data_IF_398355875992
#
_entry.id   IF_398355875992
#
_cell.length_a   1.000
_cell.length_b   1.000
_cell.length_c   1.000
_cell.angle_alpha   90.00
_cell.angle_beta   90.00
_cell.angle_gamma   90.00
#
_symmetry.space_group_name_H-M   'P 1'
#
loop_
_entity.id
_entity.type
_entity.pdbx_description
1 polymer ?
#
# COMPACT_ATOMS: atom_id res chain seq x y z
N UNK A 1 -9.88 -10.38 -3.38
CA UNK A 1 -10.42 -9.13 -3.47
C UNK A 1 -8.96 -8.34 -2.41
N UNK A 2 -8.04 -7.41 -2.39
CA UNK A 2 -6.94 -7.21 -2.51
C UNK A 2 -6.81 -5.83 -1.78
N UNK A 3 -7.82 -4.87 -1.39
CA UNK A 3 -8.03 -3.95 -0.88
C UNK A 3 -9.06 -3.88 0.25
N UNK A 4 -8.77 -4.84 1.31
CA UNK A 4 -9.25 -5.24 2.53
C UNK A 4 -8.22 -5.38 3.84
N UNK A 5 -9.01 -4.52 5.00
CA UNK A 5 -8.14 -4.26 6.23
C UNK A 5 -8.31 -5.55 6.72
N UNK A 6 -8.95 -6.91 6.61
CA UNK A 6 -8.48 -8.04 7.09
C UNK A 6 -7.36 -8.84 6.43
N UNK A 7 -7.02 -8.38 5.61
CA UNK A 7 -6.04 -9.11 4.37
C UNK A 7 -4.92 -8.08 5.11
N UNK A 8 -3.50 -8.86 5.15
CA UNK A 8 -2.23 -8.98 6.09
C UNK A 8 -1.70 -8.39 5.40
N UNK A 9 -1.22 -8.46 4.20
CA UNK A 9 -0.35 -7.99 2.94
C UNK A 9 -0.96 -6.79 2.28
N UNK A 10 -2.57 -6.29 2.46
CA UNK A 10 -2.80 -5.28 2.01
C UNK A 10 -2.76 -4.28 3.63
N UNK A 11 -2.68 -4.49 4.42
CA UNK A 11 -2.00 -3.91 6.34
C UNK A 11 -0.85 -3.43 6.14
N UNK A 12 0.06 -4.29 5.41
CA UNK A 12 1.83 -4.05 5.74
C UNK A 12 2.00 -3.83 4.34
N UNK A 13 1.27 -3.27 3.31
CA UNK A 13 1.23 -2.16 2.38
C UNK A 13 0.90 -0.80 2.88
N UNK A 14 -0.18 -0.70 3.94
CA UNK A 14 -0.82 0.59 4.35
C UNK A 14 0.73 1.22 5.51
N UNK A 15 1.07 0.11 6.28
CA UNK A 15 2.37 0.38 7.59
C UNK A 15 3.28 0.99 6.58
N UNK A 16 4.04 0.50 5.29
CA UNK A 16 4.72 0.86 4.44
C UNK A 16 4.76 2.41 3.78
N UNK A 17 3.63 2.60 3.31
CA UNK A 17 3.11 3.31 3.14
C UNK A 17 3.42 4.62 4.33
N UNK A 18 2.85 4.49 5.64
CA UNK A 18 3.14 5.16 6.75
C UNK A 18 4.39 5.57 7.25
N UNK A 19 5.30 4.43 7.36
CA UNK A 19 6.66 4.15 7.49
C UNK A 19 7.34 5.01 6.29
N UNK A 20 7.45 6.08 5.09
CA UNK A 20 7.19 6.42 3.96
C UNK A 20 8.17 7.12 4.47
N UNK A 21 7.95 8.61 4.73
CA UNK A 21 8.85 9.76 5.15
C UNK A 21 9.97 9.44 6.24
N UNK A 22 10.00 8.06 6.88
CA UNK A 22 11.11 7.82 7.89
C UNK A 22 11.97 6.97 7.05
N UNK A 23 11.56 5.87 6.70
CA UNK A 23 12.44 5.47 4.90
C UNK A 23 13.26 6.10 4.40
N UNK A 24 12.52 6.91 3.57
CA UNK A 24 13.36 8.33 3.01
C UNK A 24 14.20 8.44 3.89
N UNK A 25 14.13 9.19 5.01
CA UNK A 25 15.20 9.88 5.81
C UNK A 25 16.29 8.93 6.05
N UNK A 26 16.15 8.03 5.96
CA UNK A 26 16.90 6.56 6.35
C UNK A 26 17.49 6.24 5.23
N UNK A 27 17.16 6.75 4.12
CA UNK A 27 18.07 6.27 2.78
C UNK A 27 17.61 5.01 2.46
N UNK A 28 16.80 4.24 2.97
CA UNK A 28 16.41 2.90 2.89
C UNK A 28 14.75 3.29 1.53
N UNK A 29 14.81 2.40 0.08
CA UNK A 29 14.38 2.72 -0.91
C UNK A 29 13.32 1.54 -1.12
N UNK A 30 12.10 1.22 -0.73
CA UNK A 30 11.47 0.14 -0.75
C UNK A 30 11.13 -0.44 -2.20
N UNK A 31 11.21 0.47 -3.55
CA UNK A 31 11.17 0.27 -4.48
C UNK A 31 12.40 -1.26 -4.92
N UNK A 32 13.26 -0.35 -4.38
CA UNK A 32 14.31 -1.52 -5.08
C UNK A 32 13.61 -3.39 -5.00
N UNK A 33 12.90 -3.67 -4.72
CA UNK A 33 11.88 -4.64 -4.47
C UNK A 33 10.93 -4.89 -5.24
N UNK A 34 10.61 -3.70 -6.36
CA UNK A 34 9.32 -3.80 -7.08
C UNK A 34 8.20 -3.09 -7.02
N UNK A 35 7.97 -2.36 -5.84
CA UNK A 35 6.80 -2.06 -5.33
C UNK A 35 7.00 -0.34 -5.32
N UNK A 36 6.07 0.24 -6.26
CA UNK A 36 6.19 1.51 -6.40
C UNK A 36 4.83 2.04 -5.94
N UNK A 37 5.26 2.73 -4.44
CA UNK A 37 4.36 3.39 -3.64
C UNK A 37 4.22 4.70 -4.06
N UNK A 38 3.42 5.28 -4.08
CA UNK A 38 3.09 7.15 -3.64
C UNK A 38 1.91 7.22 -2.56
N UNK A 39 2.40 8.48 -2.13
CA UNK A 39 1.46 8.70 -0.71
C UNK A 39 1.27 10.50 -1.29
N UNK A 40 -0.17 10.38 -1.46
CA UNK A 40 -0.64 11.92 -1.13
C UNK A 40 -2.01 12.36 -0.10
N UNK A 41 -1.67 13.43 0.78
CA UNK A 41 -2.66 14.01 2.10
C UNK A 41 -3.35 14.39 1.03
N UNK A 42 -5.19 14.33 1.84
CA UNK A 42 -5.78 15.18 0.86
C UNK A 42 -7.05 15.84 2.25
N UNK A 43 -6.34 15.90 3.28
CA UNK A 43 -7.17 16.62 4.44
C UNK A 43 -8.22 15.37 4.58
N UNK A 44 -7.57 14.50 5.45
CA UNK A 44 -8.59 13.82 6.28
C UNK A 44 -8.20 12.10 5.55
N UNK A 45 -7.93 12.25 4.15
CA UNK A 45 -7.52 11.19 4.14
C UNK A 45 -6.21 10.96 3.40
N UNK A 46 -5.02 9.81 3.44
CA UNK A 46 -4.28 9.31 2.96
C UNK A 46 -4.75 8.57 1.78
N UNK A 47 -3.95 9.02 0.21
CA UNK A 47 -4.12 8.48 -1.02
C UNK A 47 -3.01 7.50 -0.92
N UNK A 48 -3.00 5.95 -1.04
CA UNK A 48 -2.51 5.54 -1.21
C UNK A 48 -2.19 4.90 -2.93
N UNK A 49 -0.93 4.70 -3.70
CA UNK A 49 -1.27 4.32 -4.96
C UNK A 49 0.15 3.23 -4.88
N UNK A 50 0.00 2.38 -5.89
CA UNK A 50 0.47 0.97 -5.57
C UNK A 50 0.67 0.33 -6.49
N UNK A 51 1.75 -0.60 -6.84
CA UNK A 51 1.96 -0.78 -8.35
C UNK A 51 3.77 -2.01 -8.06
N UNK A 52 3.78 -2.81 -9.41
CA UNK A 52 4.98 -3.24 -9.85
C UNK A 52 5.23 -2.20 -10.75
N UNK A 53 5.12 -1.28 -10.82
CA UNK A 53 5.31 -0.16 -11.76
C UNK A 53 4.66 1.35 -11.83
N UNK A 54 5.29 2.29 -11.89
CA UNK A 54 4.83 3.47 -12.04
C UNK A 54 3.31 3.58 -12.83
N UNK A 55 2.53 2.46 -13.06
CA UNK A 55 0.97 2.82 -13.03
C UNK A 55 0.99 2.19 -12.11
N UNK A 56 -0.17 2.45 -11.18
CA UNK A 56 -0.90 1.68 -9.78
C UNK A 56 -1.56 0.79 -10.59
N UNK A 57 -1.84 -0.50 -9.78
CA UNK A 57 -2.75 -1.58 -9.96
C UNK A 57 -3.19 -1.10 -8.55
N UNK A 58 -3.29 -0.64 -7.65
CA UNK A 58 -4.05 -0.44 -6.25
C UNK A 58 -4.20 1.03 -6.07
N UNK A 59 -5.20 1.38 -5.84
CA UNK A 59 -5.45 3.13 -5.71
C UNK A 59 -6.43 2.94 -4.40
N UNK A 60 -6.06 3.30 -3.20
CA UNK A 60 -7.28 3.65 -2.08
C UNK A 60 -6.81 4.91 -1.33
N UNK A 61 -7.95 5.05 -0.96
CA UNK A 61 -7.99 6.51 0.15
C UNK A 61 -8.03 5.87 1.82
N UNK A 62 -7.64 6.34 2.45
CA UNK A 62 -7.35 5.82 3.75
C UNK A 62 -7.53 7.11 4.77
N UNK A 63 -8.66 7.02 5.83
CA UNK A 63 -8.75 7.69 6.86
C UNK A 63 -8.58 7.34 8.24
N UNK A 64 -8.03 7.19 8.79
CA UNK A 64 -7.16 6.76 10.05
C UNK A 64 -8.16 6.28 11.26
N UNK A 65 -8.50 7.87 11.37
CA UNK A 65 -9.82 8.23 12.39
C UNK A 65 -10.63 7.84 12.22
N UNK A 66 -11.55 7.74 10.68
CA UNK A 66 -12.81 7.09 11.45
C UNK A 66 -12.79 5.74 10.54
N UNK A 67 -11.30 5.47 10.71
CA UNK A 67 -11.25 3.64 9.93
C UNK A 67 -12.15 3.18 8.59
N UNK A 68 -12.17 4.39 7.71
CA UNK A 68 -13.02 4.73 6.49
C UNK A 68 -11.87 4.40 5.15
N UNK A 69 -12.17 3.27 4.43
CA UNK A 69 -11.49 2.61 3.17
C UNK A 69 -12.24 3.11 2.10
N UNK A 70 -11.51 3.79 1.38
CA UNK A 70 -12.11 3.82 -0.23
C UNK A 70 -11.43 3.11 -1.24
N UNK A 71 -11.95 2.58 -2.45
CA UNK A 71 -10.78 1.69 -3.22
C UNK A 71 -11.64 2.31 -4.16
N UNK A 72 -10.71 2.85 -5.15
CA UNK A 72 -10.65 4.15 -6.03
C UNK A 72 -10.14 3.22 -7.38
N UNK A 73 -8.89 2.03 -6.88
CA UNK A 73 -8.86 0.98 -8.20
C UNK A 73 -8.15 -0.17 -7.18
N UNK A 74 -8.64 -1.24 -8.00
CA UNK A 74 -8.01 -2.28 -7.35
C UNK A 74 -8.20 -3.90 -9.11
N UNK A 75 -7.29 -3.11 -9.70
CA UNK A 75 -6.91 -4.24 -10.58
C UNK A 75 -6.23 -5.32 -10.09
N UNK A 76 -6.67 -6.03 -11.15
CA UNK A 76 -5.34 -7.62 -10.95
C UNK A 76 -3.81 -7.25 -10.68
N UNK A 77 -3.28 -7.80 -9.85
CA UNK A 77 -1.70 -7.38 -10.22
C UNK A 77 -1.01 -9.09 -9.00
N UNK A 78 -0.74 -9.91 -9.97
CA UNK A 78 -0.33 -11.23 -9.64
C UNK A 78 0.71 -11.00 -8.84
N UNK A 79 0.91 -11.72 -8.29
CA UNK A 79 2.31 -11.58 -7.08
C UNK A 79 2.37 -11.16 -5.60
N UNK A 80 1.23 -9.96 -5.79
CA UNK A 80 0.73 -8.69 -4.99
C UNK A 80 1.38 -9.66 -3.37
N UNK A 81 0.93 -10.36 -2.55
CA UNK A 81 1.53 -10.85 -1.67
C UNK A 81 3.15 -11.03 -1.27
N UNK A 82 3.46 -11.87 -2.10
CA UNK A 82 4.86 -12.31 -2.46
C UNK A 82 5.69 -10.40 -2.64
N UNK A 83 5.36 -9.40 -3.50
CA UNK A 83 6.04 -8.18 -3.39
C UNK A 83 5.47 -7.78 -2.20
N UNK A 84 4.81 -7.54 -1.90
CA UNK A 84 4.71 -6.52 -0.49
C UNK A 84 5.76 -7.45 0.37
N UNK A 85 5.45 -8.62 0.93
CA UNK A 85 6.53 -9.93 1.95
C UNK A 85 8.01 -9.51 1.55
N UNK A 86 8.30 -9.33 0.21
CA UNK A 86 9.63 -9.19 0.01
C UNK A 86 10.15 -8.15 0.31
N UNK A 87 9.27 -6.65 -0.05
CA UNK A 87 9.56 -5.32 0.35
C UNK A 87 9.98 -5.40 1.79
N UNK A 88 8.93 -5.67 2.53
CA UNK A 88 8.63 -5.52 4.04
C UNK A 88 10.15 -6.45 4.92
N UNK A 89 10.72 -7.31 4.37
CA UNK A 89 12.09 -8.71 4.57
C UNK A 89 13.39 -7.16 4.19
N UNK A 90 12.62 -6.66 3.44
CA UNK A 90 14.41 -5.76 2.46
C UNK A 90 14.25 -4.82 3.49
N UNK A 91 13.22 -4.09 3.62
CA UNK A 91 13.11 -2.74 4.63
C UNK A 91 13.63 -3.08 6.37
N UNK A 92 12.85 -4.35 6.82
CA UNK A 92 13.75 -4.76 7.83
C UNK A 92 14.93 -4.85 7.84
N UNK A 93 15.64 -5.70 6.95
CA UNK A 93 17.22 -5.87 6.88
C UNK A 93 17.72 -4.54 6.88
N UNK A 94 17.46 -3.50 5.67
CA UNK A 94 17.80 -2.59 5.65
C UNK A 94 17.61 -1.60 7.20
N UNK A 95 16.51 -1.85 7.87
CA UNK A 95 16.34 -1.16 9.08
C UNK A 95 17.06 -1.20 10.23
N UNK A 96 17.69 -2.94 9.87
CA UNK A 96 18.33 -3.53 11.13
C UNK A 96 19.88 -3.02 11.08
N UNK A 97 20.83 -2.99 9.71
CA UNK A 97 22.09 -2.33 9.12
C UNK A 97 21.75 -0.98 9.61
N UNK A 98 21.06 0.04 9.68
CA UNK A 98 20.77 1.24 10.12
C UNK A 98 20.85 1.76 11.69
N UNK A 99 20.31 -0.01 12.58
CA UNK A 99 19.76 0.59 13.75
C UNK A 99 18.87 1.15 14.52
N UNK A 100 18.17 1.12 13.30
CA UNK A 100 16.81 2.10 13.25
C UNK A 100 15.04 0.82 13.35
N UNK A 101 15.64 -0.90 13.13
CA UNK A 101 14.56 -1.70 13.36
C UNK A 101 13.72 -1.51 14.70
N UNK A 102 14.20 -1.23 15.62
CA UNK A 102 12.71 -0.77 16.59
C UNK A 102 11.76 0.11 16.35
N UNK A 103 11.96 1.17 15.71
CA UNK A 103 10.74 2.16 15.27
C UNK A 103 10.42 1.36 14.17
N UNK A 104 10.96 1.13 13.05
CA UNK A 104 10.24 0.16 11.61
C UNK A 104 9.26 -0.90 12.31
N UNK A 105 10.17 -1.59 12.95
CA UNK A 105 8.86 -3.13 13.20
C UNK A 105 8.15 -3.55 14.25
N UNK A 106 7.73 -2.51 14.85
CA UNK A 106 6.62 -2.19 15.36
C UNK A 106 5.39 -1.70 14.86
N UNK A 107 5.63 -1.26 13.64
CA UNK A 107 4.89 -0.57 12.77
C UNK A 107 4.19 -2.10 11.88
N UNK A 108 5.43 -3.00 11.19
CA UNK A 108 4.88 -3.82 10.77
C UNK A 108 4.22 -5.22 11.52
N UNK A 109 4.58 -5.36 13.32
CA UNK A 109 4.01 -6.10 13.65
C UNK A 109 2.47 -5.62 14.22
N UNK A 110 2.15 -4.44 14.74
CA UNK A 110 1.24 -3.51 14.65
C UNK A 110 0.35 -4.32 13.74
N UNK A 111 0.70 -3.84 11.92
CA UNK A 111 0.14 -4.15 10.93
C UNK A 111 -0.58 -5.78 10.67
N UNK A 112 0.36 -6.62 11.72
CA UNK A 112 -0.11 -8.31 11.07
C UNK A 112 -0.99 -8.49 12.24
N UNK A 113 -1.49 -7.37 13.19
CA UNK A 113 -2.06 -8.19 14.36
C UNK A 113 -3.52 -7.64 14.27
N UNK A 114 -4.49 -8.74 14.45
CA UNK A 114 -5.68 -8.29 13.68
C UNK A 114 -6.59 -7.21 14.37
N UNK A 115 -7.20 -6.10 13.59
CA UNK A 115 -7.85 -5.44 13.34
C UNK A 115 -8.71 -5.08 14.68
N UNK A 116 -8.77 -4.50 16.02
CA UNK A 116 -9.71 -4.30 16.67
C UNK A 116 -11.11 -3.88 16.81
N UNK A 117 -11.24 -3.18 15.70
CA UNK A 117 -12.89 -2.78 15.50
C UNK A 117 -12.93 -3.33 13.56
N UNK A 118 -13.77 -3.06 13.42
CA UNK A 118 -14.37 -3.21 11.45
C UNK A 118 -14.23 -1.50 10.98
N UNK A 119 -13.28 -1.93 9.82
CA UNK A 119 -13.08 -0.82 8.57
C UNK A 119 -14.53 -0.32 7.74
N UNK A 120 -14.75 0.78 7.82
CA UNK A 120 -15.72 1.19 6.85
C UNK A 120 -15.54 0.55 5.47
N UNK A 121 -15.67 -0.43 4.41
CA UNK A 121 -15.45 -0.03 3.12
C UNK A 121 -16.14 0.30 1.95
N UNK A 122 -15.63 1.42 1.19
CA UNK A 122 -16.51 1.75 0.30
C UNK A 122 -15.76 1.55 -1.16
N UNK A 123 -16.47 1.04 -2.00
CA UNK A 123 -15.95 0.90 -3.60
C UNK A 123 -16.54 1.46 -4.55
N UNK A 124 -15.39 2.89 -4.61
CA UNK A 124 -15.81 3.15 -6.05
C UNK A 124 -16.34 2.93 -7.34
N UNK A 125 -17.53 3.40 -8.11
CA UNK A 125 -18.05 3.24 -9.67
C UNK A 125 -16.70 2.62 -10.51
N UNK A 126 -16.35 2.02 -11.21
CA UNK A 126 -15.20 1.59 -11.75
C UNK A 126 -13.77 1.23 -11.34
N UNK A 127 -13.75 1.08 -9.96
CA UNK A 127 -12.51 0.56 -9.63
C UNK A 127 -12.09 -0.79 -9.60
N UNK A 128 -13.13 -1.86 -10.21
CA UNK A 128 -12.47 -2.92 -10.90
C UNK A 128 -12.31 -2.62 -12.04
N UNK A 129 -12.86 -1.85 -12.74
CA UNK A 129 -12.73 -2.22 -14.26
C UNK A 129 -11.35 -2.47 -14.58
N UNK A 130 -10.66 -3.30 -14.73
CA UNK A 130 -9.73 -3.90 -16.17
C UNK A 130 -9.55 -2.67 -16.82
N UNK A 131 -8.05 -2.31 -17.10
CA UNK A 131 -8.31 -0.95 -17.99
C UNK A 131 -8.52 -1.78 -19.52
N UNK A 132 -9.94 -1.07 -19.99
CA UNK A 132 -10.56 -1.28 -21.18
C UNK A 132 -9.66 0.11 -22.24
N UNK A 133 -8.66 -0.34 -22.33
CA UNK A 133 -8.60 1.06 -23.26
C UNK A 133 -9.01 1.14 -24.27
N UNK A 134 -10.10 2.52 -24.21
CA UNK A 134 -10.48 2.75 -25.49
C UNK A 134 -9.74 2.63 -26.89
N UNK A 135 -9.18 1.37 -27.49
CA UNK A 135 -8.54 1.51 -28.76
C UNK A 135 -9.18 2.53 -29.81
N UNK A 136 -7.97 3.81 -29.82
CA UNK A 136 -8.49 5.17 -30.39
C UNK A 136 -7.97 4.43 -32.01
N UNK A 137 -8.96 3.81 -32.79
CA UNK A 137 -8.79 4.00 -33.67
C UNK A 137 -8.62 4.88 -34.34
N UNK A 138 -7.29 5.44 -34.74
CA UNK A 138 -7.21 6.89 -35.64
C UNK A 138 -7.61 6.80 -37.19
N UNK A 139 -8.73 7.09 -37.48
CA UNK A 139 -9.42 7.43 -38.87
C UNK A 139 -8.31 8.03 -39.88
#
# INVERSE_FOLDING_TARGET
>A
MRAETNDVAFRLLLALGENWDALQRASIDPSAKGLYLTKEYLGGYTRFSAGPSTSPRLIVEWNESTRHLRVLRCHEWPGFEATISSTVAYVRDEARDHGIIDSVDNVFVSACQEPSAPARRTVLPGAMDSDSEPVRRRA
#
